data_IF_636532986730
#
_entry.id   IF_636532986730
#
_cell.length_a   1.000
_cell.length_b   1.000
_cell.length_c   1.000
_cell.angle_alpha   90.00
_cell.angle_beta   90.00
_cell.angle_gamma   90.00
#
_symmetry.space_group_name_H-M   'P 1'
#
loop_
_entity.id
_entity.type
_entity.pdbx_description
1 polymer ?
#
# COMPACT_ATOMS: atom_id res chain seq x y z
N UNK A 1 -60.87 11.86 13.43
CA UNK A 1 -61.84 13.14 14.06
C UNK A 1 -60.20 14.22 13.64
N UNK A 2 -60.58 15.06 12.74
CA UNK A 2 -59.52 15.95 12.26
C UNK A 2 -59.26 17.08 13.46
N UNK A 3 -58.28 17.88 13.81
CA UNK A 3 -58.17 18.62 14.44
C UNK A 3 -56.53 19.53 14.30
N UNK A 4 -56.88 20.29 13.24
CA UNK A 4 -55.49 21.45 12.70
C UNK A 4 -55.72 22.42 13.89
N UNK A 5 -54.84 23.31 14.28
CA UNK A 5 -54.67 24.41 14.83
C UNK A 5 -53.98 25.23 14.18
N UNK A 6 -54.05 26.10 13.39
CA UNK A 6 -53.30 27.37 12.95
C UNK A 6 -53.08 28.55 13.62
N UNK A 7 -52.38 29.42 14.03
CA UNK A 7 -52.08 30.55 14.94
C UNK A 7 -50.96 31.83 13.86
N UNK A 8 -51.13 32.60 13.19
CA UNK A 8 -50.97 33.55 12.70
C UNK A 8 -50.52 34.56 13.62
N UNK A 9 -49.06 35.14 13.19
CA UNK A 9 -49.36 36.62 13.83
C UNK A 9 -47.75 36.99 13.54
N UNK A 10 -48.55 37.70 12.72
CA UNK A 10 -47.34 39.31 11.60
C UNK A 10 -47.09 39.98 12.25
N UNK A 11 -45.51 41.07 11.68
CA UNK A 11 -45.02 41.75 12.28
C UNK A 11 -43.93 42.26 11.23
N UNK A 12 -44.37 43.51 10.46
CA UNK A 12 -43.71 43.95 9.22
C UNK A 12 -42.71 44.71 9.83
N UNK A 13 -41.58 45.28 8.90
CA UNK A 13 -40.65 46.00 9.03
C UNK A 13 -39.36 46.08 7.71
N UNK A 14 -40.57 46.98 6.53
CA UNK A 14 -39.85 47.31 5.49
C UNK A 14 -38.31 48.54 5.69
N UNK A 15 -37.50 48.34 4.37
CA UNK A 15 -36.34 48.88 4.18
C UNK A 15 -35.92 49.47 2.57
N UNK A 16 -36.70 49.68 1.85
CA UNK A 16 -36.68 50.31 0.55
C UNK A 16 -35.39 50.66 -0.04
N UNK A 17 -35.05 50.57 -1.06
CA UNK A 17 -33.34 51.50 -1.95
C UNK A 17 -33.25 50.97 -3.07
N UNK A 18 -33.89 51.35 -3.86
CA UNK A 18 -33.33 51.03 -5.39
C UNK A 18 -32.40 52.35 -5.33
N UNK A 19 -31.35 52.70 -6.70
CA UNK A 19 -31.72 52.02 -7.89
C UNK A 19 -30.57 52.62 -8.41
N UNK A 20 -30.58 52.17 -9.90
CA UNK A 20 -29.75 52.36 -11.60
C UNK A 20 -28.52 52.05 -11.86
N UNK A 21 -27.72 51.74 -12.56
CA UNK A 21 -27.99 51.69 -14.18
C UNK A 21 -27.00 51.60 -14.88
N UNK A 22 -26.34 50.72 -15.94
CA UNK A 22 -25.76 50.98 -17.13
C UNK A 22 -23.83 51.21 -16.67
N UNK A 23 -23.39 50.75 -17.62
CA UNK A 23 -23.81 49.86 -18.76
C UNK A 23 -22.09 49.83 -19.44
N UNK A 24 -21.44 49.04 -20.29
CA UNK A 24 -20.50 49.59 -21.78
C UNK A 24 -19.05 49.45 -21.03
N UNK A 25 -18.12 48.41 -21.70
CA UNK A 25 -17.73 47.91 -22.70
C UNK A 25 -15.88 48.22 -22.52
N UNK A 26 -14.67 47.86 -23.24
CA UNK A 26 -13.50 48.00 -22.80
C UNK A 26 -12.23 48.69 -24.08
N UNK A 27 -11.27 49.13 -23.33
CA UNK A 27 -10.59 49.49 -24.00
C UNK A 27 -9.09 49.13 -23.52
N UNK A 28 -8.29 48.27 -24.55
CA UNK A 28 -7.45 48.74 -25.80
C UNK A 28 -6.22 49.67 -25.19
N UNK A 29 -4.72 48.89 -25.50
CA UNK A 29 -3.56 49.52 -25.71
C UNK A 29 -3.51 51.00 -26.52
N UNK A 30 -2.11 51.57 -26.68
CA UNK A 30 -1.18 51.27 -27.83
C UNK A 30 0.25 50.99 -27.67
N UNK A 31 0.29 50.80 -28.89
CA UNK A 31 1.89 50.58 -29.59
C UNK A 31 2.10 52.14 -30.06
N UNK A 32 3.62 52.33 -29.73
CA UNK A 32 4.42 52.88 -30.82
C UNK A 32 5.99 52.84 -31.43
N UNK A 33 6.00 52.73 -32.60
CA UNK A 33 7.20 52.47 -32.59
C UNK A 33 7.67 53.42 -33.84
N UNK A 34 9.53 53.62 -34.12
CA UNK A 34 10.04 53.92 -35.63
C UNK A 34 11.03 53.23 -35.31
N UNK A 35 11.31 52.85 -36.88
CA UNK A 35 11.95 52.45 -37.76
C UNK A 35 13.29 53.03 -38.06
N UNK A 36 14.20 52.71 -38.49
CA UNK A 36 15.07 53.07 -40.00
C UNK A 36 16.54 52.25 -39.60
N UNK A 37 16.65 51.91 -40.98
CA UNK A 37 18.31 51.09 -41.56
C UNK A 37 19.03 52.07 -42.24
N UNK A 38 19.89 51.95 -43.51
CA UNK A 38 21.58 51.08 -42.89
C UNK A 38 22.13 52.17 -43.66
N UNK A 39 23.84 51.83 -43.50
CA UNK A 39 24.59 52.03 -44.20
C UNK A 39 25.84 51.50 -44.43
N UNK A 40 26.51 51.00 -45.87
CA UNK A 40 27.29 49.78 -45.91
C UNK A 40 28.51 50.26 -46.67
N UNK A 41 29.51 49.37 -46.20
CA UNK A 41 30.78 48.67 -47.21
C UNK A 41 31.45 47.66 -46.61
N UNK A 42 32.18 47.25 -47.38
CA UNK A 42 32.27 46.45 -48.44
C UNK A 42 33.98 45.51 -48.33
N UNK A 43 34.15 44.45 -49.41
CA UNK A 43 35.24 44.22 -49.42
C UNK A 43 36.82 43.81 -48.38
N UNK A 44 36.96 42.69 -48.77
CA UNK A 44 38.09 41.53 -49.48
C UNK A 44 37.97 40.28 -48.62
N UNK A 45 37.81 38.91 -48.73
CA UNK A 45 38.59 38.53 -49.81
C UNK A 45 39.53 37.35 -49.67
N UNK A 46 39.36 36.59 -49.30
CA UNK A 46 40.57 35.38 -48.92
C UNK A 46 40.43 34.42 -48.07
N UNK A 47 40.44 33.13 -48.82
CA UNK A 47 40.08 31.91 -48.65
C UNK A 47 41.19 31.06 -47.54
N UNK A 48 40.63 30.84 -46.05
CA UNK A 48 41.28 29.77 -45.37
C UNK A 48 40.46 28.81 -44.57
N UNK A 49 41.01 27.80 -45.35
CA UNK A 49 39.74 26.28 -44.47
C UNK A 49 39.64 26.44 -43.37
N UNK A 50 38.33 26.15 -42.04
CA UNK A 50 38.90 25.19 -40.79
C UNK A 50 38.39 23.90 -40.74
N UNK A 51 39.67 23.67 -39.87
CA UNK A 51 40.21 22.09 -39.33
C UNK A 51 38.13 22.00 -38.60
N UNK A 52 38.56 20.44 -38.08
CA UNK A 52 37.70 19.98 -37.30
C UNK A 52 38.15 19.78 -35.87
N UNK A 53 37.12 20.15 -34.68
CA UNK A 53 37.35 20.23 -33.57
C UNK A 53 37.05 18.73 -32.73
N UNK A 54 38.04 18.50 -32.57
CA UNK A 54 38.09 17.33 -31.70
C UNK A 54 38.09 17.83 -30.65
N UNK A 55 37.41 17.30 -29.30
CA UNK A 55 37.42 17.63 -27.94
C UNK A 55 36.63 16.72 -27.17
N UNK A 56 37.17 15.81 -26.73
CA UNK A 56 36.56 14.75 -25.55
C UNK A 56 36.72 15.07 -24.49
N UNK A 57 36.16 15.22 -23.22
CA UNK A 57 36.45 15.72 -21.82
C UNK A 57 37.55 15.42 -21.07
N UNK A 58 38.08 15.80 -20.30
CA UNK A 58 39.80 15.05 -19.39
C UNK A 58 39.16 14.09 -19.05
N UNK A 59 39.62 12.86 -18.39
CA UNK A 59 39.88 11.48 -17.64
C UNK A 59 40.34 12.07 -16.15
N UNK A 60 40.47 12.26 -15.17
CA UNK A 60 40.83 12.41 -13.94
C UNK A 60 41.83 10.97 -13.77
N UNK A 61 43.03 10.62 -13.83
CA UNK A 61 44.33 10.38 -13.10
C UNK A 61 44.32 10.00 -11.75
N UNK A 62 44.66 8.97 -11.22
CA UNK A 62 44.47 8.37 -9.98
C UNK A 62 44.89 6.85 -10.07
N UNK A 63 46.58 6.80 -10.03
CA UNK A 63 47.14 5.75 -10.23
C UNK A 63 47.06 4.82 -8.46
N UNK A 64 46.74 4.00 -8.56
CA UNK A 64 46.67 2.11 -8.15
C UNK A 64 45.82 1.56 -7.56
N UNK A 65 44.45 1.42 -8.24
CA UNK A 65 43.68 0.54 -7.99
C UNK A 65 43.59 -0.46 -9.54
N UNK A 66 44.38 -0.55 -9.64
CA UNK A 66 44.94 -1.32 -11.44
C UNK A 66 44.34 -3.05 -11.97
N UNK A 67 43.60 -3.73 -10.78
CA UNK A 67 43.10 -4.61 -11.52
C UNK A 67 41.54 -5.10 -11.29
N UNK A 68 41.22 -4.44 -9.68
CA UNK A 68 39.75 -4.78 -9.85
C UNK A 68 38.88 -4.15 -10.76
N UNK A 69 39.67 -2.61 -10.62
CA UNK A 69 38.68 -1.52 -11.64
C UNK A 69 39.20 -1.79 -13.33
N UNK A 70 39.94 -2.87 -13.78
CA UNK A 70 40.16 -3.44 -15.17
C UNK A 70 38.81 -4.34 -15.38
N UNK A 71 38.93 -5.20 -14.91
CA UNK A 71 38.06 -6.18 -14.68
C UNK A 71 36.74 -5.81 -14.28
N UNK A 72 36.05 -4.58 -13.34
CA UNK A 72 34.84 -4.45 -13.33
C UNK A 72 34.28 -3.28 -14.48
N UNK A 73 35.60 -2.78 -15.24
CA UNK A 73 34.92 -1.34 -15.66
C UNK A 73 34.01 -1.88 -17.10
N UNK A 74 34.38 -2.90 -17.89
CA UNK A 74 33.29 -3.20 -18.57
C UNK A 74 32.18 -3.52 -18.35
N UNK A 75 32.08 -3.99 -17.34
CA UNK A 75 30.35 -4.23 -16.30
C UNK A 75 30.18 -3.02 -15.51
N UNK A 76 30.82 -2.15 -15.30
CA UNK A 76 30.27 -0.46 -14.79
C UNK A 76 29.86 0.07 -16.19
N UNK A 77 30.52 0.23 -17.03
CA UNK A 77 30.47 0.99 -18.35
C UNK A 77 28.93 -0.29 -19.08
N UNK A 78 29.07 -0.92 -18.45
CA UNK A 78 27.72 -2.24 -19.34
C UNK A 78 26.30 -1.43 -18.19
N UNK A 79 26.72 -1.19 -17.04
CA UNK A 79 25.34 -0.96 -15.93
C UNK A 79 25.15 0.62 -16.13
N UNK A 80 26.09 1.24 -16.58
CA UNK A 80 26.12 3.03 -16.90
C UNK A 80 25.07 3.16 -17.90
N UNK A 81 25.45 2.48 -18.76
CA UNK A 81 24.36 2.07 -20.76
C UNK A 81 23.22 2.06 -19.95
N UNK A 82 23.49 0.72 -19.37
CA UNK A 82 21.92 -0.25 -18.90
C UNK A 82 21.00 1.29 -18.05
N UNK A 83 21.65 1.65 -16.97
CA UNK A 83 20.73 2.31 -16.03
C UNK A 83 20.66 3.94 -16.67
N UNK A 84 21.15 4.35 -17.71
CA UNK A 84 20.78 5.30 -18.63
C UNK A 84 19.90 5.16 -19.73
N UNK A 85 20.02 3.43 -20.46
CA UNK A 85 18.53 3.18 -21.32
C UNK A 85 17.43 3.13 -20.05
N UNK A 86 17.60 2.77 -18.87
CA UNK A 86 16.34 2.41 -17.90
C UNK A 86 15.76 4.24 -16.89
N UNK A 87 16.95 4.89 -17.31
CA UNK A 87 16.53 6.50 -16.48
C UNK A 87 15.74 7.16 -18.23
N UNK A 88 16.06 6.58 -19.43
CA UNK A 88 15.24 7.06 -20.55
C UNK A 88 13.73 6.24 -20.42
N UNK A 89 13.68 5.34 -19.85
CA UNK A 89 12.39 4.40 -20.07
C UNK A 89 11.78 4.77 -18.83
N UNK A 90 11.75 5.86 -18.09
CA UNK A 90 10.97 6.74 -16.97
C UNK A 90 10.30 5.64 -16.19
N UNK A 91 10.22 4.17 -15.75
CA UNK A 91 9.13 3.32 -15.70
C UNK A 91 8.91 3.79 -14.41
N UNK A 92 7.44 3.40 -14.27
CA UNK A 92 7.21 3.57 -12.81
C UNK A 92 7.84 2.56 -11.40
N UNK A 93 7.73 2.93 -10.28
CA UNK A 93 8.00 1.73 -9.15
C UNK A 93 6.81 1.09 -9.14
N UNK A 94 6.88 -0.34 -9.37
CA UNK A 94 6.26 -1.40 -9.39
C UNK A 94 5.39 -1.85 -7.86
N UNK A 95 6.09 -0.95 -7.03
CA UNK A 95 5.57 -1.50 -5.43
C UNK A 95 6.75 -2.63 -4.98
N UNK A 96 6.40 -2.92 -3.63
CA UNK A 96 6.73 -3.82 -2.82
C UNK A 96 6.19 -5.44 -3.63
N UNK A 97 7.11 -6.13 -3.42
CA UNK A 97 6.44 -7.88 -4.52
C UNK A 97 5.23 -8.56 -3.48
N UNK A 98 5.28 -7.93 -2.06
CA UNK A 98 4.35 -8.49 -0.96
C UNK A 98 3.00 -7.81 -1.51
N UNK A 99 2.73 -6.28 -2.29
CA UNK A 99 1.75 -5.70 -2.13
C UNK A 99 1.63 -6.24 -3.89
N UNK A 100 1.99 -7.16 -4.34
CA UNK A 100 1.13 -7.12 -5.78
C UNK A 100 -0.09 -7.72 -5.46
N UNK A 101 -0.34 -8.50 -4.52
CA UNK A 101 -2.23 -8.70 -4.68
C UNK A 101 -3.07 -7.81 -3.12
N UNK A 102 -1.90 -7.06 -2.68
CA UNK A 102 -2.54 -6.26 -1.71
C UNK A 102 -3.52 -5.72 -1.87
N UNK A 103 -3.81 -4.90 -2.87
CA UNK A 103 -5.36 -4.23 -3.47
C UNK A 103 -6.58 -5.08 -3.56
N UNK A 104 -6.25 -6.48 -4.38
CA UNK A 104 -7.29 -7.57 -3.84
C UNK A 104 -7.69 -7.95 -2.68
N UNK A 105 -6.51 -8.18 -1.83
CA UNK A 105 -6.71 -8.49 -0.65
C UNK A 105 -7.05 -7.86 0.15
N UNK A 106 -7.20 -6.13 0.16
CA UNK A 106 -7.34 -5.37 0.97
C UNK A 106 -9.11 -5.41 0.84
N UNK A 107 -9.89 -5.51 -0.44
CA UNK A 107 -10.42 -5.45 -0.89
C UNK A 107 -11.86 -6.67 -0.09
N UNK A 108 -11.14 -7.59 -0.12
CA UNK A 108 -11.71 -9.15 0.47
C UNK A 108 -12.55 -9.18 1.71
N UNK A 109 -13.90 -9.00 2.18
CA UNK A 109 -14.06 -9.32 3.75
C UNK A 109 -13.15 -10.37 4.81
N UNK A 110 -12.69 -11.55 4.09
CA UNK A 110 -12.18 -12.43 4.88
C UNK A 110 -10.85 -11.74 6.08
N UNK A 111 -10.00 -10.85 5.59
CA UNK A 111 -9.42 -10.26 6.28
C UNK A 111 -10.08 -9.31 7.77
N UNK A 112 -10.64 -8.83 7.75
CA UNK A 112 -11.90 -7.86 8.58
C UNK A 112 -13.14 -8.38 8.97
N UNK A 113 -12.95 -9.84 8.87
CA UNK A 113 -14.41 -10.86 9.21
C UNK A 113 -13.89 -11.31 10.76
N UNK A 114 -14.30 -11.42 11.71
CA UNK A 114 -14.19 -11.79 12.91
C UNK A 114 -15.31 -12.21 13.23
N UNK A 115 -15.41 -13.67 14.36
CA UNK A 115 -16.80 -14.17 14.82
C UNK A 115 -16.64 -13.59 16.03
N UNK A 116 -18.11 -13.77 16.93
CA UNK A 116 -18.58 -12.82 18.29
C UNK A 116 -18.24 -11.57 18.38
N UNK A 117 -18.19 -10.99 19.54
CA UNK A 117 -17.68 -9.71 20.39
C UNK A 117 -16.42 -9.28 20.41
N UNK A 118 -16.18 -8.30 19.63
CA UNK A 118 -14.76 -7.45 19.96
C UNK A 118 -15.38 -6.06 20.44
N UNK A 119 -14.17 -5.85 21.37
CA UNK A 119 -14.37 -4.32 21.72
C UNK A 119 -13.24 -4.29 21.59
N UNK A 120 -12.48 -2.83 20.96
CA UNK A 120 -11.12 -2.43 20.97
C UNK A 120 -11.08 -0.70 21.45
N UNK A 121 -10.72 -0.51 22.43
CA UNK A 121 -10.65 0.83 22.83
C UNK A 121 -8.81 1.52 23.10
N UNK A 122 -8.91 2.22 21.96
CA UNK A 122 -7.54 2.78 21.26
C UNK A 122 -7.17 4.64 22.34
N UNK A 123 -6.49 4.45 22.70
CA UNK A 123 -5.87 5.93 23.58
C UNK A 123 -4.84 6.41 22.10
N UNK A 124 -4.62 7.66 21.88
CA UNK A 124 -3.79 8.20 21.37
C UNK A 124 -3.12 9.32 22.51
N UNK A 125 -1.73 8.93 23.03
CA UNK A 125 -1.09 9.42 23.70
C UNK A 125 0.11 10.58 23.24
N UNK A 126 0.24 10.72 22.26
CA UNK A 126 0.89 11.46 21.42
C UNK A 126 0.78 11.20 19.97
N UNK A 127 1.14 12.45 19.08
CA UNK A 127 0.79 12.55 18.01
C UNK A 127 1.96 12.43 17.26
N UNK A 128 3.23 12.85 18.02
CA UNK A 128 4.54 13.37 17.58
C UNK A 128 5.64 13.29 18.47
N UNK A 129 6.47 12.36 18.52
CA UNK A 129 6.45 10.83 17.87
C UNK A 129 5.19 10.16 18.66
N UNK A 130 4.38 9.48 17.52
CA UNK A 130 3.08 8.64 16.97
C UNK A 130 3.20 7.65 18.57
N UNK A 131 2.23 7.62 19.37
CA UNK A 131 2.04 6.46 20.76
C UNK A 131 0.36 6.66 20.79
N UNK A 132 0.37 5.02 20.57
CA UNK A 132 -1.19 4.57 21.15
C UNK A 132 -1.17 3.84 21.29
N UNK A 133 -1.74 3.57 22.67
CA UNK A 133 -2.28 1.86 23.19
C UNK A 133 -3.53 1.71 23.11
N UNK A 134 -4.08 0.44 22.92
CA UNK A 134 -4.76 -0.47 22.60
C UNK A 134 -5.34 -1.41 23.67
N UNK A 135 -6.37 -1.52 23.90
CA UNK A 135 -6.98 -2.59 24.89
C UNK A 135 -8.42 -3.21 23.71
N UNK A 136 -7.12 -4.50 23.45
CA UNK A 136 -8.28 -5.12 22.59
C UNK A 136 -9.28 -6.56 23.55
N UNK A 137 -10.33 -6.09 23.62
CA UNK A 137 -11.14 -7.51 24.32
C UNK A 137 -12.04 -8.59 22.82
N UNK A 138 -11.87 -9.29 23.29
CA UNK A 138 -12.54 -10.87 22.05
C UNK A 138 -13.45 -11.13 22.85
N UNK A 139 -14.75 -11.34 22.96
CA UNK A 139 -15.56 -12.74 23.97
C UNK A 139 -15.96 -13.08 22.83
N UNK A 140 -16.19 -14.51 22.76
CA UNK A 140 -17.06 -15.58 21.80
C UNK A 140 -15.89 -15.87 20.58
N UNK A 141 -16.47 -16.61 19.73
CA UNK A 141 -16.38 -16.60 18.23
C UNK A 141 -15.53 -18.21 18.58
N UNK A 142 -15.21 -18.62 17.00
CA UNK A 142 -14.34 -19.89 17.10
C UNK A 142 -12.80 -20.07 17.45
N UNK A 143 -12.76 -18.26 17.43
CA UNK A 143 -10.97 -17.94 18.02
C UNK A 143 -10.66 -18.06 19.10
N UNK A 144 -11.60 -17.62 20.27
CA UNK A 144 -11.31 -17.03 21.39
C UNK A 144 -13.09 -17.64 21.96
N UNK A 145 -13.23 -18.86 22.47
CA UNK A 145 -14.38 -19.42 22.90
C UNK A 145 -14.45 -19.08 24.49
N UNK A 146 -13.41 -18.67 25.07
CA UNK A 146 -13.35 -18.21 26.59
C UNK A 146 -13.17 -16.76 26.59
N UNK A 147 -13.33 -16.12 25.88
CA UNK A 147 -12.88 -14.58 25.98
C UNK A 147 -11.52 -14.22 26.02
N UNK A 148 -10.76 -13.30 25.37
CA UNK A 148 -9.28 -12.82 25.78
C UNK A 148 -9.22 -11.66 25.41
N UNK A 149 -8.30 -11.09 26.41
CA UNK A 149 -7.44 -9.62 26.22
C UNK A 149 -6.52 -9.65 26.00
N UNK A 150 -6.26 -8.98 24.78
CA UNK A 150 -4.66 -8.11 24.16
C UNK A 150 -4.89 -6.82 24.09
N UNK A 151 -3.11 -6.44 24.54
CA UNK A 151 -2.66 -5.33 24.60
C UNK A 151 -1.96 -4.93 24.22
N UNK A 152 -1.99 -3.60 22.86
CA UNK A 152 -1.41 -3.62 21.81
C UNK A 152 -1.01 -2.12 21.71
N UNK A 153 0.38 -2.07 21.62
CA UNK A 153 1.15 -0.76 21.51
C UNK A 153 1.51 -0.09 20.80
N UNK A 154 1.68 1.04 19.78
CA UNK A 154 2.21 1.27 19.03
C UNK A 154 2.97 2.69 18.77
N UNK A 155 4.41 2.34 18.42
CA UNK A 155 4.85 3.71 18.47
C UNK A 155 5.72 3.89 17.09
N UNK A 156 5.79 5.49 16.64
CA UNK A 156 6.19 5.59 15.18
C UNK A 156 6.73 6.92 15.36
N UNK A 157 7.92 7.15 14.66
CA UNK A 157 8.63 7.93 14.47
C UNK A 157 8.61 8.65 12.59
N UNK A 158 9.39 9.13 12.28
CA UNK A 158 9.50 9.44 11.03
C UNK A 158 10.34 8.09 10.02
N UNK A 159 11.08 7.41 11.35
CA UNK A 159 12.50 6.50 10.85
C UNK A 159 12.33 5.15 11.53
N UNK A 160 11.26 4.94 11.97
CA UNK A 160 10.88 3.90 13.43
C UNK A 160 9.23 3.44 13.54
N UNK A 161 9.29 2.43 13.51
CA UNK A 161 7.73 1.99 13.36
C UNK A 161 7.81 0.63 14.53
N UNK A 162 7.40 0.59 15.59
CA UNK A 162 6.84 -0.56 16.54
C UNK A 162 5.81 -0.61 17.40
N UNK A 163 5.21 -2.39 17.11
CA UNK A 163 4.25 -2.46 17.66
C UNK A 163 4.50 -4.04 18.34
N UNK A 164 4.09 -3.57 19.71
CA UNK A 164 3.82 -4.70 20.35
C UNK A 164 2.45 -5.00 20.57
N UNK A 165 1.88 -6.86 20.88
CA UNK A 165 1.04 -7.15 21.32
C UNK A 165 1.14 -8.02 22.43
N UNK A 166 0.51 -8.11 23.63
CA UNK A 166 0.89 -9.02 24.65
C UNK A 166 -0.53 -9.79 24.52
N UNK A 167 -1.00 -11.15 24.90
CA UNK A 167 -2.00 -11.36 25.10
C UNK A 167 -1.87 -11.90 26.04
N UNK A 168 -3.47 -12.27 27.04
CA UNK A 168 -3.69 -13.29 28.15
C UNK A 168 -2.97 -14.06 28.24
N UNK A 169 -3.11 -14.83 27.47
CA UNK A 169 -1.93 -16.35 27.27
C UNK A 169 -0.62 -16.10 27.56
N UNK A 170 0.28 -14.78 27.62
CA UNK A 170 1.43 -14.67 27.38
C UNK A 170 1.93 -14.48 26.38
N UNK A 171 1.14 -15.15 25.39
CA UNK A 171 2.05 -14.83 23.95
C UNK A 171 2.20 -13.31 23.67
N UNK A 172 3.45 -12.74 23.06
CA UNK A 172 3.79 -11.58 22.33
C UNK A 172 4.36 -11.65 21.10
N UNK A 173 3.79 -10.66 20.53
CA UNK A 173 3.88 -10.15 19.25
C UNK A 173 4.48 -8.53 19.22
N UNK A 174 5.65 -8.78 18.41
CA UNK A 174 6.11 -7.22 18.10
C UNK A 174 6.51 -7.41 16.98
N UNK A 175 6.49 -6.21 16.42
CA UNK A 175 7.09 -5.73 14.68
C UNK A 175 7.67 -4.61 14.95
N UNK A 176 8.67 -4.10 14.58
CA UNK A 176 9.49 -3.02 14.19
C UNK A 176 10.15 -3.19 12.99
N UNK A 177 9.54 -1.87 12.28
CA UNK A 177 9.91 -1.67 11.09
C UNK A 177 11.04 -0.26 11.35
N UNK A 178 12.45 -0.37 10.33
CA UNK A 178 13.24 0.42 10.69
C UNK A 178 13.27 0.90 9.28
N UNK A 179 13.66 2.22 8.87
CA UNK A 179 13.58 2.64 7.81
C UNK A 179 15.40 3.59 7.54
N UNK A 180 16.36 2.89 7.04
CA UNK A 180 17.67 3.55 6.95
C UNK A 180 18.17 4.79 6.47
N UNK A 181 17.26 4.62 4.88
CA UNK A 181 16.88 5.50 3.83
C UNK A 181 15.91 5.48 2.87
N UNK A 182 15.52 6.09 1.75
CA UNK A 182 14.42 6.60 1.52
C UNK A 182 14.56 5.14 0.35
N UNK A 183 15.57 4.79 0.58
CA UNK A 183 15.42 3.14 -0.79
C UNK A 183 15.85 1.95 0.57
N UNK A 184 16.03 2.01 1.48
CA UNK A 184 16.13 0.85 2.42
C UNK A 184 15.42 0.75 3.59
N UNK A 185 15.04 -0.46 3.91
CA UNK A 185 13.88 -0.25 5.08
C UNK A 185 14.32 -1.75 5.86
N UNK A 186 14.78 -1.92 7.15
CA UNK A 186 14.47 -3.24 7.38
C UNK A 186 13.43 -3.64 8.69
N UNK A 187 12.72 -4.77 8.50
CA UNK A 187 11.42 -5.13 9.26
C UNK A 187 11.72 -6.36 10.31
N UNK A 188 11.37 -6.40 11.28
CA UNK A 188 11.50 -7.52 12.59
C UNK A 188 10.31 -7.83 13.12
N UNK A 189 10.07 -8.84 12.96
CA UNK A 189 8.87 -9.74 13.54
C UNK A 189 9.31 -10.62 14.58
N UNK A 190 8.63 -10.74 16.03
CA UNK A 190 8.59 -11.70 16.60
C UNK A 190 7.61 -11.91 17.36
N UNK A 191 7.38 -13.09 17.11
CA UNK A 191 6.20 -13.70 17.62
C UNK A 191 6.72 -14.96 18.62
N UNK A 192 6.12 -14.53 20.07
CA UNK A 192 6.87 -15.62 21.15
C UNK A 192 5.08 -16.39 21.90
N UNK A 193 5.12 -17.39 21.77
CA UNK A 193 4.17 -17.95 22.41
C UNK A 193 4.54 -18.69 24.26
N UNK A 194 3.83 -19.02 24.83
CA UNK A 194 4.24 -19.95 25.95
C UNK A 194 4.12 -21.29 25.75
N UNK A 195 4.21 -21.71 23.99
CA UNK A 195 4.67 -23.32 23.79
C UNK A 195 6.24 -23.28 22.71
N UNK A 196 6.87 -23.72 23.28
CA UNK A 196 8.19 -23.54 22.81
C UNK A 196 8.45 -23.96 21.09
N UNK A 197 7.45 -24.54 21.15
CA UNK A 197 7.31 -25.16 19.49
C UNK A 197 6.44 -23.56 18.56
N UNK A 198 6.38 -23.14 19.11
CA UNK A 198 5.81 -22.03 18.06
C UNK A 198 6.47 -20.89 18.52
N UNK A 199 7.38 -20.53 18.52
CA UNK A 199 8.22 -19.32 18.70
C UNK A 199 8.59 -18.73 17.04
N UNK A 200 8.26 -17.73 16.30
CA UNK A 200 8.85 -16.97 15.29
C UNK A 200 9.59 -16.09 15.33
N UNK A 201 10.74 -15.85 14.73
CA UNK A 201 11.49 -14.53 14.51
C UNK A 201 11.61 -14.61 12.94
N UNK A 202 11.02 -13.58 12.57
CA UNK A 202 10.93 -12.92 11.10
C UNK A 202 11.86 -11.51 11.10
N UNK A 203 12.96 -12.13 10.04
CA UNK A 203 13.63 -10.83 9.64
C UNK A 203 13.34 -10.68 8.42
N UNK A 204 13.36 -9.25 7.60
CA UNK A 204 13.17 -8.84 6.52
C UNK A 204 14.06 -7.43 5.85
N UNK A 205 14.85 -7.54 4.85
CA UNK A 205 15.40 -6.29 4.48
C UNK A 205 15.00 -6.14 3.18
N UNK A 206 14.21 -4.64 2.63
CA UNK A 206 13.55 -4.17 1.51
C UNK A 206 14.38 -3.10 1.18
N UNK A 207 14.71 -3.52 0.07
CA UNK A 207 15.55 -2.44 -1.03
C UNK A 207 15.10 -2.48 -2.32
N UNK A 208 14.12 -0.83 -2.38
CA UNK A 208 13.44 -0.08 -2.63
C UNK A 208 14.22 0.94 -4.00
N UNK A 209 14.63 0.39 -5.07
CA UNK A 209 15.77 0.99 -6.06
C UNK A 209 14.02 2.10 -6.79
N UNK A 210 14.72 2.56 -7.77
CA UNK A 210 14.32 3.22 -8.86
C UNK A 210 12.82 2.32 -9.28
N UNK A 211 12.86 1.31 -9.87
CA UNK A 211 12.27 0.53 -11.04
C UNK A 211 12.53 -1.68 -10.84
N UNK A 212 13.47 -1.41 -9.59
CA UNK A 212 13.53 -2.42 -9.28
C UNK A 212 13.07 -2.74 -7.56
N UNK A 213 12.27 -3.81 -7.19
CA UNK A 213 12.33 -3.85 -5.21
C UNK A 213 12.67 -5.06 -5.62
N UNK A 214 13.37 -5.66 -4.25
CA UNK A 214 14.17 -6.75 -3.85
C UNK A 214 13.87 -6.89 -2.12
N UNK A 215 13.29 -7.56 -1.69
CA UNK A 215 12.58 -8.38 -0.47
C UNK A 215 13.35 -9.53 -0.10
N UNK A 216 14.35 -9.46 0.84
CA UNK A 216 15.17 -10.51 1.44
C UNK A 216 14.31 -10.79 2.86
N UNK A 217 13.29 -11.98 3.15
CA UNK A 217 12.98 -12.06 4.31
C UNK A 217 13.66 -13.50 4.99
N UNK A 218 13.92 -13.84 6.13
CA UNK A 218 14.39 -14.77 7.11
C UNK A 218 13.10 -15.34 8.06
N UNK A 219 12.71 -16.33 8.53
CA UNK A 219 12.17 -16.95 9.48
C UNK A 219 12.59 -17.44 10.38
N UNK A 220 12.98 -17.88 11.10
CA UNK A 220 13.49 -18.95 12.20
C UNK A 220 14.84 -19.43 11.58
N UNK A 221 15.45 -18.62 11.43
CA UNK A 221 16.79 -18.39 11.13
C UNK A 221 17.67 -19.02 12.36
N UNK A 222 17.97 -20.41 12.46
CA UNK A 222 19.08 -20.43 13.70
C UNK A 222 20.11 -20.89 13.07
N UNK A 223 21.39 -19.78 13.29
CA UNK A 223 22.93 -19.67 12.91
C UNK A 223 23.48 -20.91 13.52
N UNK A 224 23.14 -21.33 14.59
CA UNK A 224 23.84 -22.85 15.17
C UNK A 224 23.74 -24.22 14.09
N UNK A 225 22.37 -24.19 13.88
CA UNK A 225 22.13 -25.36 13.01
C UNK A 225 21.93 -25.39 11.45
N UNK A 226 21.93 -24.22 11.33
CA UNK A 226 21.39 -24.01 9.55
C UNK A 226 20.15 -23.87 9.09
N UNK A 227 19.62 -24.19 10.29
CA UNK A 227 17.91 -23.99 10.31
C UNK A 227 17.19 -22.64 9.95
N UNK A 228 16.25 -22.54 9.12
CA UNK A 228 16.02 -21.65 8.47
C UNK A 228 15.16 -22.11 7.31
N UNK A 229 14.09 -20.86 7.04
CA UNK A 229 13.66 -19.99 5.52
C UNK A 229 14.00 -18.94 5.43
N UNK A 230 14.35 -18.95 4.40
CA UNK A 230 14.87 -17.40 3.39
C UNK A 230 13.88 -17.15 2.58
N UNK A 231 13.55 -16.60 2.03
CA UNK A 231 12.89 -15.76 0.79
C UNK A 231 13.56 -14.86 0.69
N UNK A 232 13.95 -15.01 -0.97
CA UNK A 232 14.42 -13.85 -1.86
C UNK A 232 13.33 -13.39 -2.84
N UNK A 233 12.58 -12.64 -2.80
CA UNK A 233 11.66 -12.03 -3.82
C UNK A 233 12.37 -10.85 -4.65
N UNK A 234 12.20 -10.61 -5.49
CA UNK A 234 12.78 -9.80 -6.71
C UNK A 234 11.94 -9.58 -8.09
N UNK A 235 11.33 -7.81 -7.82
CA UNK A 235 10.62 -7.24 -8.57
C UNK A 235 11.10 -6.84 -9.86
N UNK A 236 10.39 -6.33 -10.91
CA UNK A 236 11.25 -5.70 -11.90
C UNK A 236 9.90 -5.27 -12.53
N UNK A 237 9.73 -3.54 -12.85
CA UNK A 237 8.99 -3.31 -13.89
C UNK A 237 9.65 -2.90 -15.45
N UNK A 238 8.75 -3.80 -16.29
CA UNK A 238 9.60 -3.67 -17.60
C UNK A 238 8.39 -3.06 -18.48
N UNK A 239 7.67 -2.63 -18.45
CA UNK A 239 6.71 -1.75 -19.14
C UNK A 239 6.40 -0.55 -18.04
N UNK A 240 5.86 0.45 -18.55
CA UNK A 240 5.16 1.29 -17.44
C UNK A 240 3.64 0.76 -16.93
N UNK A 241 3.11 -0.72 -17.45
CA UNK A 241 1.98 -0.62 -17.33
C UNK A 241 2.19 -2.74 -16.54
N UNK A 242 3.68 -3.30 -16.82
CA UNK A 242 3.83 -4.48 -16.66
C UNK A 242 5.42 -4.29 -15.50
N UNK A 243 4.71 -5.30 -14.68
CA UNK A 243 5.79 -5.70 -13.75
C UNK A 243 6.11 -7.36 -13.95
N UNK A 244 6.99 -7.90 -13.60
CA UNK A 244 7.57 -9.24 -13.29
C UNK A 244 8.24 -9.52 -11.75
N UNK A 245 8.22 -10.52 -11.56
CA UNK A 245 8.56 -11.23 -10.62
C UNK A 245 8.85 -12.17 -10.15
N UNK A 246 10.59 -12.50 -9.53
CA UNK A 246 10.76 -13.92 -8.88
C UNK A 246 10.63 -13.58 -7.78
N UNK A 247 10.41 -14.97 -7.07
CA UNK A 247 10.46 -15.22 -5.40
C UNK A 247 10.82 -16.67 -5.22
N UNK A 248 12.08 -17.11 -4.58
CA UNK A 248 13.01 -18.13 -3.99
C UNK A 248 12.77 -17.91 -3.08
N UNK A 249 11.87 -19.06 -2.10
CA UNK A 249 12.08 -20.05 -1.19
C UNK A 249 12.52 -21.44 -0.66
N UNK A 250 13.91 -20.65 0.05
CA UNK A 250 14.84 -21.62 0.70
C UNK A 250 14.66 -22.00 2.12
N UNK A 251 14.19 -23.14 2.30
CA UNK A 251 13.52 -24.01 3.70
C UNK A 251 14.65 -25.10 4.08
N UNK A 252 15.36 -24.76 4.73
CA UNK A 252 15.76 -25.98 5.46
C UNK A 252 15.27 -26.00 6.82
N UNK A 253 14.95 -27.07 7.15
CA UNK A 253 14.26 -27.58 8.72
C UNK A 253 15.11 -28.83 9.25
N UNK A 254 15.70 -28.93 10.41
CA UNK A 254 16.24 -29.67 10.74
C UNK A 254 15.61 -31.31 10.76
N UNK A 255 16.64 -32.29 10.18
CA UNK A 255 16.43 -33.44 10.06
C UNK A 255 15.57 -33.64 8.76
N UNK A 256 15.16 -32.48 7.90
CA UNK A 256 14.54 -32.55 6.32
C UNK A 256 15.71 -32.40 5.21
N UNK A 257 15.47 -32.76 4.07
CA UNK A 257 15.88 -32.62 2.95
C UNK A 257 15.84 -31.33 2.71
N UNK A 258 16.46 -30.54 2.02
CA UNK A 258 16.44 -28.73 1.51
C UNK A 258 15.50 -28.86 0.80
N UNK A 259 14.69 -28.10 0.65
CA UNK A 259 13.61 -27.70 0.18
C UNK A 259 13.66 -26.18 -0.54
N UNK A 260 13.94 -26.21 -2.28
CA UNK A 260 13.85 -25.03 -2.74
C UNK A 260 12.93 -24.94 -3.97
N UNK A 261 12.04 -23.88 -3.58
CA UNK A 261 10.63 -23.23 -4.10
C UNK A 261 11.09 -22.38 -4.67
N UNK A 262 10.54 -22.02 -6.32
CA UNK A 262 10.89 -20.54 -6.77
C UNK A 262 9.01 -20.58 -7.46
N UNK A 263 8.97 -18.93 -7.35
CA UNK A 263 7.39 -18.82 -7.54
C UNK A 263 7.88 -17.73 -8.76
N UNK A 264 7.05 -17.28 -9.79
CA UNK A 264 7.05 -16.57 -10.42
C UNK A 264 5.78 -15.82 -9.89
N UNK A 265 6.00 -14.15 -9.96
CA UNK A 265 5.24 -12.89 -9.89
C UNK A 265 4.92 -12.20 -11.65
N UNK A 266 3.54 -12.11 -11.57
CA UNK A 266 3.07 -10.69 -12.86
C UNK A 266 2.38 -10.09 -12.16
N UNK A 267 2.40 -8.67 -12.32
CA UNK A 267 1.54 -7.70 -11.88
C UNK A 267 0.89 -6.77 -13.46
N UNK A 268 -0.18 -6.81 -13.90
CA UNK A 268 -0.25 -6.25 -14.85
C UNK A 268 -1.54 -5.17 -14.87
N UNK A 269 -1.01 -3.62 -14.66
CA UNK A 269 -1.43 -2.74 -14.44
C UNK A 269 -2.27 -1.83 -15.80
N UNK A 270 -3.32 -1.68 -15.57
CA UNK A 270 -4.62 -1.00 -17.23
C UNK A 270 -3.48 0.40 -16.64
N UNK A 271 -3.76 1.01 -18.16
CA UNK A 271 -3.95 2.39 -18.30
C UNK A 271 -4.42 3.55 -17.74
N UNK A 272 -3.93 4.86 -17.06
CA UNK A 272 -4.23 5.00 -16.01
C UNK A 272 -5.39 5.77 -16.86
N UNK A 273 -6.96 5.96 -16.22
CA UNK A 273 -7.71 6.91 -16.83
C UNK A 273 -7.96 8.10 -16.29
N UNK A 274 -8.28 9.41 -17.46
CA UNK A 274 -8.27 10.19 -16.74
C UNK A 274 -9.77 11.29 -16.35
N UNK A 275 -10.79 10.36 -16.26
CA UNK A 275 -11.89 9.93 -15.50
C UNK A 275 -11.74 9.76 -14.37
N UNK A 276 -10.88 8.66 -13.46
CA UNK A 276 -11.14 8.20 -12.38
C UNK A 276 -9.63 8.79 -11.44
N UNK A 277 -9.33 9.74 -11.74
CA UNK A 277 -7.76 10.03 -11.05
C UNK A 277 -6.22 9.35 -11.68
N UNK A 278 -5.35 9.86 -10.84
CA UNK A 278 -4.04 9.46 -11.24
C UNK A 278 -4.08 7.77 -10.92
N UNK A 279 -5.06 6.97 -10.25
CA UNK A 279 -5.17 5.74 -9.94
C UNK A 279 -5.33 4.89 -11.69
N UNK A 280 -4.19 3.21 -11.58
CA UNK A 280 -4.28 2.55 -12.73
C UNK A 280 -6.50 2.06 -12.49
N UNK A 281 -7.30 1.85 -13.62
CA UNK A 281 -8.54 1.93 -13.77
C UNK A 281 -8.61 0.20 -13.45
N UNK A 282 -7.77 -0.98 -13.61
CA UNK A 282 -7.60 -2.21 -13.04
C UNK A 282 -5.95 -2.51 -12.64
N UNK A 283 -5.98 -3.74 -12.02
CA UNK A 283 -4.78 -3.69 -12.02
C UNK A 283 -5.05 -5.82 -11.69
N UNK A 284 -4.47 -6.88 -12.65
CA UNK A 284 -4.42 -8.03 -12.49
C UNK A 284 -3.17 -7.99 -12.05
N UNK A 285 -3.13 -9.39 -11.38
CA UNK A 285 -1.86 -9.76 -10.71
C UNK A 285 -2.09 -11.41 -10.76
N UNK A 286 -0.82 -12.14 -10.75
CA UNK A 286 -0.59 -13.60 -11.25
C UNK A 286 0.29 -13.77 -10.48
N UNK A 287 0.80 -14.77 -9.39
CA UNK A 287 1.77 -16.03 -8.52
C UNK A 287 1.79 -17.34 -9.13
N UNK A 288 2.63 -17.94 -9.77
CA UNK A 288 2.89 -19.23 -10.24
C UNK A 288 4.33 -19.66 -9.66
N UNK A 289 3.58 -20.85 -8.73
CA UNK A 289 4.42 -21.16 -7.75
C UNK A 289 4.28 -22.77 -8.77
N UNK A 290 5.66 -23.28 -9.00
CA UNK A 290 5.65 -24.23 -9.98
C UNK A 290 5.30 -25.72 -8.91
N UNK A 291 4.93 -25.70 -7.58
CA UNK A 291 4.93 -26.81 -6.51
C UNK A 291 3.19 -26.82 -7.10
N UNK A 292 2.57 -26.48 -7.97
CA UNK A 292 1.12 -26.83 -8.04
C UNK A 292 0.33 -25.72 -7.75
N UNK A 293 0.44 -24.62 -7.63
CA UNK A 293 -0.46 -23.57 -7.00
C UNK A 293 -0.35 -22.03 -7.49
N UNK A 294 -1.65 -21.93 -8.15
CA UNK A 294 -1.78 -20.67 -9.64
C UNK A 294 -2.95 -19.21 -8.56
N UNK A 295 -2.31 -18.64 -7.89
CA UNK A 295 -3.27 -17.78 -7.71
C UNK A 295 -3.00 -16.04 -8.80
N UNK A 296 -4.49 -15.83 -9.15
CA UNK A 296 -4.48 -14.94 -9.79
C UNK A 296 -5.59 -14.21 -9.31
N UNK A 297 -5.35 -12.87 -9.16
CA UNK A 297 -6.27 -11.98 -8.61
C UNK A 297 -6.11 -10.67 -9.56
N UNK A 298 -7.61 -9.99 -9.48
CA UNK A 298 -7.83 -9.10 -10.58
C UNK A 298 -8.98 -8.26 -9.27
N UNK A 299 -7.90 -6.47 -9.83
CA UNK A 299 -8.74 -5.60 -8.83
C UNK A 299 -9.52 -4.62 -9.98
N UNK A 300 -10.37 -3.90 -9.90
CA UNK A 300 -10.68 -2.72 -10.19
C UNK A 300 -11.84 -1.81 -9.61
N UNK A 301 -11.64 -0.45 -9.95
CA UNK A 301 -12.10 0.60 -9.15
C UNK A 301 -12.80 0.84 -10.24
N UNK A 302 -14.79 0.55 -10.28
CA UNK A 302 -16.02 0.49 -10.40
C UNK A 302 -16.06 2.30 -10.70
N UNK A 303 -15.89 2.73 -9.56
CA UNK A 303 -16.19 4.55 -8.80
C UNK A 303 -15.15 5.12 -8.19
N UNK A 304 -15.21 6.34 -7.92
CA UNK A 304 -14.64 6.85 -6.50
C UNK A 304 -15.03 6.33 -5.01
N UNK A 305 -16.33 5.70 -4.59
CA UNK A 305 -16.76 4.89 -3.88
C UNK A 305 -17.11 3.03 -3.71
N UNK A 306 -16.60 2.33 -4.81
CA UNK A 306 -16.75 1.28 -4.91
C UNK A 306 -15.53 0.68 -5.89
N UNK A 307 -15.25 -0.66 -5.24
CA UNK A 307 -14.03 -1.20 -6.02
C UNK A 307 -14.52 -2.67 -6.04
N UNK A 308 -14.00 -2.98 -7.13
CA UNK A 308 -14.17 -4.58 -6.79
C UNK A 308 -13.20 -5.48 -6.93
N UNK A 309 -13.07 -6.53 -6.31
CA UNK A 309 -12.17 -7.70 -7.07
C UNK A 309 -12.30 -9.13 -7.31
N UNK A 310 -11.69 -9.81 -7.98
CA UNK A 310 -12.18 -11.00 -8.19
C UNK A 310 -10.95 -11.83 -7.96
N UNK A 311 -10.84 -12.96 -7.22
CA UNK A 311 -9.36 -14.11 -7.39
C UNK A 311 -9.41 -15.30 -7.14
N UNK A 312 -8.59 -16.52 -7.80
CA UNK A 312 -8.87 -17.54 -8.40
C UNK A 312 -7.62 -17.75 -7.66
N UNK A 313 -7.88 -18.96 -7.11
CA UNK A 313 -6.85 -19.79 -6.26
C UNK A 313 -6.66 -21.13 -6.68
N UNK A 314 -5.94 -21.94 -7.61
CA UNK A 314 -5.94 -22.82 -8.30
C UNK A 314 -5.01 -24.14 -7.65
N UNK A 315 -4.76 -24.90 -6.81
CA UNK A 315 -4.41 -26.01 -6.09
C UNK A 315 -4.10 -27.21 -6.74
N UNK A 316 -3.44 -27.59 -7.51
CA UNK A 316 -2.75 -28.65 -8.37
C UNK A 316 -1.56 -29.20 -7.54
N UNK A 317 -1.50 -29.48 -6.63
CA UNK A 317 0.13 -30.28 -6.11
C UNK A 317 -0.43 -31.48 -5.64
N UNK A 318 0.25 -32.87 -5.83
CA UNK A 318 -0.25 -33.92 -6.07
C UNK A 318 -1.19 -34.44 -6.57
N UNK A 319 -2.22 -35.14 -5.45
CA UNK A 319 -3.76 -35.69 -5.59
C UNK A 319 -4.79 -34.83 -5.69
N UNK A 320 -4.57 -33.69 -4.79
CA UNK A 320 -5.34 -32.53 -4.48
C UNK A 320 -5.55 -31.64 -5.91
N UNK A 321 -6.35 -31.84 -6.41
CA UNK A 321 -7.17 -30.33 -7.22
C UNK A 321 -8.36 -29.87 -6.90
N UNK A 322 -8.06 -28.39 -6.87
CA UNK A 322 -8.98 -27.75 -5.74
C UNK A 322 -8.45 -26.64 -6.93
N UNK A 323 -10.06 -25.69 -7.10
CA UNK A 323 -10.06 -24.56 -7.37
C UNK A 323 -11.33 -23.69 -6.52
N UNK A 324 -10.57 -22.39 -5.96
CA UNK A 324 -11.57 -21.52 -5.18
C UNK A 324 -11.62 -20.28 -5.58
N UNK A 325 -12.59 -19.94 -6.24
CA UNK A 325 -12.96 -18.39 -6.89
C UNK A 325 -13.86 -17.43 -6.05
N UNK A 326 -13.23 -16.48 -5.40
CA UNK A 326 -13.85 -15.12 -5.06
C UNK A 326 -13.86 -14.16 -5.50
N UNK A 327 -15.31 -13.83 -5.13
CA UNK A 327 -15.49 -12.31 -5.94
C UNK A 327 -16.19 -11.25 -5.02
N UNK A 328 -15.33 -9.99 -4.21
CA UNK A 328 -16.02 -9.29 -3.29
C UNK A 328 -15.59 -8.01 -4.14
N UNK A 329 -16.54 -7.05 -3.24
CA UNK A 329 -16.33 -5.68 -3.53
C UNK A 329 -16.91 -5.03 -2.55
N UNK A 330 -16.27 -3.56 -2.19
CA UNK A 330 -16.15 -3.06 -1.51
C UNK A 330 -16.80 -1.63 -2.09
N UNK A 331 -17.93 -1.19 -1.10
CA UNK A 331 -18.48 0.43 -0.88
C UNK A 331 -17.88 0.75 0.27
N UNK A 332 -16.96 2.08 -0.19
CA UNK A 332 -16.57 2.94 1.25
C UNK A 332 -17.61 4.41 0.48
N UNK A 333 -18.47 4.58 1.46
CA UNK A 333 -19.00 5.89 2.12
C UNK A 333 -18.34 6.73 3.19
N UNK A 334 -18.49 8.10 3.08
CA UNK A 334 -17.76 8.83 4.02
C UNK A 334 -17.76 8.52 5.40
N UNK A 335 -18.74 8.09 6.20
CA UNK A 335 -19.16 7.52 7.41
C UNK A 335 -19.19 5.92 7.23
N UNK A 336 -19.44 5.60 6.40
CA UNK A 336 -19.35 3.61 6.68
C UNK A 336 -19.03 2.97 5.28
N UNK A 337 -18.44 1.85 5.54
CA UNK A 337 -17.52 0.98 4.57
C UNK A 337 -18.45 -0.72 4.71
N UNK A 338 -18.88 -0.80 3.35
CA UNK A 338 -19.45 -2.21 3.76
C UNK A 338 -18.57 -2.78 2.59
N UNK A 339 -17.84 -4.13 2.66
CA UNK A 339 -17.33 -4.76 1.75
C UNK A 339 -18.29 -6.44 2.24
N UNK A 340 -18.37 -7.02 0.69
CA UNK A 340 -19.00 -8.42 0.82
C UNK A 340 -18.39 -8.84 -0.31
N UNK A 341 -18.24 -9.91 0.21
CA UNK A 341 -17.56 -11.51 -0.85
C UNK A 341 -18.19 -12.69 -0.90
N UNK A 342 -18.23 -12.89 -2.36
CA UNK A 342 -19.08 -14.72 -2.24
C UNK A 342 -17.72 -15.77 -2.91
N UNK A 343 -17.65 -16.46 -2.45
CA UNK A 343 -16.93 -17.51 -2.32
C UNK A 343 -17.27 -18.35 -3.16
N UNK A 344 -16.77 -19.63 -4.24
CA UNK A 344 -17.19 -20.75 -4.89
C UNK A 344 -18.09 -22.01 -4.18
N UNK A 345 -17.30 -21.67 -2.93
CA UNK A 345 -17.88 -22.86 -1.87
C UNK A 345 -19.25 -22.78 -1.35
N UNK A 346 -20.22 -21.39 -2.13
CA UNK A 346 -21.23 -21.03 -1.96
C UNK A 346 -21.50 -20.31 -0.02
N UNK A 347 -20.33 -19.58 0.28
CA UNK A 347 -20.01 -18.91 1.09
C UNK A 347 -19.88 -17.32 1.09
N UNK A 348 -20.69 -16.91 1.81
CA UNK A 348 -20.73 -15.01 1.86
C UNK A 348 -20.39 -14.84 3.00
N UNK A 349 -19.60 -13.91 2.73
CA UNK A 349 -19.11 -12.74 3.38
C UNK A 349 -19.62 -11.38 3.75
N UNK A 350 -19.67 -10.86 4.51
CA UNK A 350 -20.20 -9.40 4.80
C UNK A 350 -19.67 -8.85 6.07
N UNK A 351 -18.77 -7.26 5.91
CA UNK A 351 -18.33 -6.67 6.81
C UNK A 351 -18.99 -5.63 6.68
N UNK A 352 -19.53 -4.78 7.71
CA UNK A 352 -20.38 -3.46 7.34
C UNK A 352 -19.31 -2.43 9.02
N UNK A 353 -18.65 -1.68 8.37
CA UNK A 353 -18.18 -0.85 9.25
C UNK A 353 -18.75 0.23 9.31
N UNK A 354 -19.37 1.17 10.36
CA UNK A 354 -20.27 2.27 10.28
C UNK A 354 -19.22 3.33 11.74
N UNK A 355 -18.53 4.61 10.64
CA UNK A 355 -18.61 5.45 11.71
C UNK A 355 -19.56 6.20 12.60
N UNK A 356 -19.76 6.09 13.72
CA UNK A 356 -21.25 6.83 14.19
C UNK A 356 -20.83 8.68 14.53
N UNK A 357 -19.61 8.37 15.15
CA UNK A 357 -18.74 9.63 15.86
C UNK A 357 -17.16 9.82 15.11
N UNK A 358 -16.65 10.83 15.67
CA UNK A 358 -15.09 10.60 15.26
C UNK A 358 -14.44 9.61 16.06
N UNK A 359 -14.59 9.68 17.34
CA UNK A 359 -14.09 8.60 18.55
C UNK A 359 -14.93 7.32 18.44
N UNK A 360 -15.78 7.19 17.60
CA UNK A 360 -16.66 5.98 18.15
C UNK A 360 -17.44 4.80 16.55
N UNK A 361 -16.43 4.04 16.52
CA UNK A 361 -17.20 3.19 15.26
C UNK A 361 -17.69 1.81 15.57
N UNK A 362 -18.71 1.38 15.16
CA UNK A 362 -18.94 -0.06 15.04
C UNK A 362 -19.19 -1.06 13.89
N UNK A 363 -18.54 -2.08 13.88
CA UNK A 363 -18.17 -3.29 12.86
C UNK A 363 -19.32 -4.53 13.09
N UNK A 364 -20.23 -4.74 11.92
CA UNK A 364 -20.84 -5.91 12.09
C UNK A 364 -20.37 -7.21 10.75
N UNK A 365 -20.10 -7.75 11.22
CA UNK A 365 -19.29 -8.94 10.44
C UNK A 365 -20.37 -10.12 10.57
N UNK A 366 -21.26 -10.59 9.32
CA UNK A 366 -21.72 -11.72 8.89
C UNK A 366 -21.03 -12.79 7.69
N UNK A 367 -21.03 -14.38 8.05
CA UNK A 367 -20.67 -14.84 7.05
C UNK A 367 -21.81 -15.87 7.46
N UNK A 368 -21.86 -16.42 6.50
CA UNK A 368 -23.22 -17.33 5.52
C UNK A 368 -23.19 -18.82 4.67
N UNK A 369 -22.50 -19.60 5.12
CA UNK A 369 -21.99 -20.77 4.29
C UNK A 369 -23.28 -21.53 4.36
N UNK A 370 -24.04 -21.45 3.15
CA UNK A 370 -25.16 -21.98 2.65
C UNK A 370 -25.06 -23.34 2.27
N UNK A 371 -24.05 -24.01 2.15
CA UNK A 371 -23.82 -25.43 1.79
C UNK A 371 -23.54 -26.47 2.92
N UNK A 372 -23.19 -25.91 4.08
CA UNK A 372 -23.15 -26.22 5.50
C UNK A 372 -23.99 -25.87 6.48
N UNK A 373 -24.78 -24.48 5.86
CA UNK A 373 -26.25 -24.29 6.60
C UNK A 373 -25.68 -23.20 7.70
N UNK A 374 -24.89 -23.30 7.71
CA UNK A 374 -23.92 -22.19 9.04
C UNK A 374 -23.93 -21.02 8.59
N UNK A 375 -24.19 -19.98 10.03
CA UNK A 375 -24.37 -18.68 10.06
C UNK A 375 -23.46 -18.10 11.51
N UNK A 376 -22.25 -17.52 11.15
CA UNK A 376 -21.43 -16.67 12.22
C UNK A 376 -21.87 -15.20 12.16
N UNK A 377 -21.72 -14.83 13.06
CA UNK A 377 -21.40 -13.34 13.34
C UNK A 377 -20.82 -12.73 14.21
N UNK A 378 -20.40 -11.58 13.89
CA UNK A 378 -19.70 -10.79 14.63
C UNK A 378 -20.07 -9.42 15.13
N UNK A 379 -19.46 -8.99 15.70
CA UNK A 379 -19.97 -7.53 16.36
C UNK A 379 -18.91 -6.99 17.04
N UNK A 380 -18.83 -5.64 16.12
CA UNK A 380 -17.45 -5.02 16.93
C UNK A 380 -17.47 -3.82 17.15
N UNK A 381 -16.96 -3.01 18.27
CA UNK A 381 -17.26 -1.93 18.55
C UNK A 381 -15.42 -1.42 18.86
N UNK A 382 -15.06 -0.14 18.08
CA UNK A 382 -14.19 0.68 18.40
C UNK A 382 -14.19 2.05 18.39
N UNK A 383 -13.35 2.35 20.12
CA UNK A 383 -13.70 3.64 20.79
C UNK A 383 -11.95 4.15 20.39
N UNK A 384 -12.16 5.21 20.32
CA UNK A 384 -10.60 6.45 19.48
C UNK A 384 -10.84 7.33 20.61
N UNK A 385 -10.04 7.40 21.73
CA UNK A 385 -10.53 8.82 22.39
C UNK A 385 -8.79 9.24 22.16
N UNK A 386 -9.07 10.59 21.77
CA UNK A 386 -7.92 11.62 21.74
C UNK A 386 -7.53 11.81 22.75
N UNK A 387 -5.90 12.79 21.92
CA UNK A 387 -5.07 13.30 23.23
C UNK A 387 -6.15 14.72 24.28
N UNK A 388 -5.28 14.53 25.50
CA UNK A 388 -5.95 15.25 26.20
C UNK A 388 -6.54 16.47 26.03
N UNK A 389 -8.09 17.16 26.54
CA UNK A 389 -8.75 17.90 26.40
C UNK A 389 -9.01 18.66 24.95
N UNK A 390 -8.60 18.24 24.02
CA UNK A 390 -9.12 18.48 22.22
C UNK A 390 -10.25 18.41 22.13
N UNK A 391 -10.87 19.43 21.36
CA UNK A 391 -12.37 18.74 21.00
C UNK A 391 -12.30 17.56 19.97
N UNK A 392 -13.58 16.83 20.53
CA UNK A 392 -13.59 15.62 19.38
C UNK A 392 -14.14 16.52 17.93
N UNK A 393 -14.09 17.55 18.05
CA UNK A 393 -14.89 18.17 16.55
C UNK A 393 -13.63 18.83 15.84
N UNK A 394 -12.46 19.10 16.26
CA UNK A 394 -11.33 19.64 15.39
C UNK A 394 -11.17 18.27 14.61
N UNK A 395 -10.92 19.19 12.98
CA UNK A 395 -10.47 18.28 12.36
C UNK A 395 -8.78 17.76 12.12
N UNK A 396 -8.97 16.50 12.44
CA UNK A 396 -7.72 16.04 12.99
C UNK A 396 -6.66 16.00 12.20
N UNK A 397 -5.45 17.33 12.42
CA UNK A 397 -4.63 18.02 11.45
C UNK A 397 -3.67 16.07 11.04
N UNK A 398 -3.37 16.54 9.43
CA UNK A 398 -3.05 15.26 8.23
C UNK A 398 -2.26 14.48 9.36
N UNK A 399 -2.77 13.49 9.29
CA UNK A 399 -1.71 12.30 10.03
C UNK A 399 -0.42 12.47 9.51
N UNK A 400 0.33 12.64 10.07
CA UNK A 400 2.13 12.68 9.00
C UNK A 400 2.01 10.78 9.01
N UNK A 401 2.22 10.46 7.32
CA UNK A 401 1.87 9.61 6.71
C UNK A 401 3.17 8.85 8.34
N UNK A 402 2.70 7.51 8.66
CA UNK A 402 3.14 6.39 9.36
C UNK A 402 4.00 6.09 8.33
N UNK A 403 5.11 5.49 8.32
CA UNK A 403 6.02 4.65 7.39
C UNK A 403 5.90 3.39 7.07
N UNK A 404 4.20 3.62 6.46
CA UNK A 404 3.77 2.51 5.30
C UNK A 404 4.31 3.16 4.25
N UNK A 405 5.41 2.64 3.08
CA UNK A 405 5.69 3.54 2.22
C UNK A 405 6.68 4.73 1.99
#
# INVERSE_FOLDING_TARGET
GAGAGAGAGAGAGAGAGADGSAAAGPSTQPLEGTAQWPTSTKTSGGAQLPALPSALPPRPSSSSEGILSTLTSPFARAYDVFARARANLDLPHPGLPERISHEATQTFATNHFFDGVRFDLSKGASINPMFHVSHNFHLGGSQAPQGSYSFSTMYGTDDVFATANVDETGAVQARMNRRWNKIQTSKMQLSLSKGAMNNMFQFEHVLTGRDNALSLKSINANPADGSGMFLASFLQSLTPSLALGLEAVYARQPGMTEEVNSSYMLRYAGAPNPALGERPEWIASANVNPQGMLQASYWQKLSDKVDAAAELVVVNAGNRREADAKVAAKWDFRLASLRAQLDSSGRLTSVYEARLFPSFSMTFAAELDHLASKAKFGFGVSIETPLGGEDPSAPQPAMPSPPFF
#
